data_IF_232494488982
#
_entry.id   IF_232494488982
#
_cell.length_a   1.000
_cell.length_b   1.000
_cell.length_c   1.000
_cell.angle_alpha   90.00
_cell.angle_beta   90.00
_cell.angle_gamma   90.00
#
_symmetry.space_group_name_H-M   'P 1'
#
loop_
_entity.id
_entity.type
_entity.pdbx_description
1 polymer ?
#
# COMPACT_ATOMS: atom_id res chain seq x y z
N UNK A 1 -9.98 43.26 21.48
CA UNK A 1 -9.39 42.61 22.39
C UNK A 1 -10.40 42.09 22.87
N UNK A 2 -9.92 40.47 22.41
CA UNK A 2 -10.65 39.11 23.34
C UNK A 2 -9.62 38.16 23.05
N UNK A 3 -9.30 37.49 24.10
CA UNK A 3 -8.56 36.37 24.22
C UNK A 3 -8.79 35.16 24.63
N UNK A 4 -7.46 33.90 24.28
CA UNK A 4 -7.78 32.57 23.70
C UNK A 4 -8.61 31.85 24.65
N UNK A 5 -9.43 30.80 24.08
CA UNK A 5 -9.75 29.65 24.96
C UNK A 5 -8.78 28.48 24.51
N UNK A 6 -8.10 28.09 25.33
CA UNK A 6 -7.23 26.87 25.07
C UNK A 6 -8.18 25.47 25.46
N UNK A 7 -8.36 24.41 24.70
CA UNK A 7 -8.81 23.22 25.48
C UNK A 7 -7.73 22.13 24.65
N UNK A 8 -6.94 21.15 25.51
CA UNK A 8 -6.43 20.17 25.83
C UNK A 8 -7.10 18.95 25.75
N UNK A 9 -6.93 18.54 24.63
CA UNK A 9 -7.30 16.91 24.16
C UNK A 9 -6.09 15.72 24.29
N UNK A 10 -5.87 15.55 25.79
CA UNK A 10 -6.15 13.95 25.88
C UNK A 10 -5.87 12.77 25.08
N UNK A 11 -4.52 12.18 25.93
CA UNK A 11 -4.25 10.86 25.77
C UNK A 11 -4.94 9.85 25.43
N UNK A 12 -4.44 8.49 24.89
CA UNK A 12 -4.94 7.18 24.84
C UNK A 12 -3.67 6.17 24.21
N UNK A 13 -2.59 6.33 25.29
CA UNK A 13 -1.80 5.03 25.03
C UNK A 13 -2.70 3.81 25.44
N UNK A 14 -3.65 3.16 24.89
CA UNK A 14 -3.41 1.84 24.59
C UNK A 14 -2.32 0.97 24.17
N UNK A 15 -1.73 -0.38 24.94
CA UNK A 15 -0.49 -0.71 24.48
C UNK A 15 -1.07 -2.21 24.63
N UNK A 16 -1.88 -2.99 23.86
CA UNK A 16 -2.63 -4.02 23.93
C UNK A 16 -1.25 -5.20 24.10
N UNK A 17 -1.13 -5.80 24.90
CA UNK A 17 -0.49 -7.42 25.04
C UNK A 17 -0.47 -8.05 23.76
N UNK A 18 0.82 -8.43 23.42
CA UNK A 18 1.35 -9.54 22.97
C UNK A 18 1.84 -11.18 23.81
N UNK A 19 0.95 -12.03 23.47
CA UNK A 19 1.16 -13.51 23.96
C UNK A 19 1.27 -14.57 22.93
N UNK A 20 2.89 -15.28 22.71
CA UNK A 20 2.48 -16.28 22.85
C UNK A 20 2.78 -16.92 21.12
N UNK A 21 3.55 -17.65 20.51
CA UNK A 21 4.62 -18.91 20.58
C UNK A 21 3.51 -19.58 19.70
N UNK A 22 3.56 -20.20 18.55
CA UNK A 22 4.21 -21.59 17.87
C UNK A 22 4.98 -22.08 17.17
N UNK A 23 6.52 -23.08 17.34
CA UNK A 23 7.24 -23.75 16.86
C UNK A 23 6.10 -24.74 15.48
N UNK A 24 6.67 -25.12 14.73
CA UNK A 24 6.59 -26.07 13.99
C UNK A 24 6.92 -26.63 12.64
N UNK A 25 8.09 -26.59 12.94
CA UNK A 25 8.91 -27.72 11.66
C UNK A 25 8.39 -27.44 9.92
N UNK A 26 9.81 -27.05 9.32
CA UNK A 26 9.48 -27.55 7.63
C UNK A 26 8.81 -29.04 7.21
N UNK A 27 8.18 -28.98 5.91
CA UNK A 27 8.91 -30.06 5.15
C UNK A 27 8.92 -29.07 3.47
N UNK A 28 10.20 -29.94 2.76
CA UNK A 28 10.52 -29.74 2.08
C UNK A 28 9.75 -29.77 0.78
N UNK A 29 9.40 -29.13 -0.76
CA UNK A 29 9.30 -30.29 -1.61
C UNK A 29 10.02 -29.72 -2.74
N UNK A 30 10.58 -30.87 -3.48
CA UNK A 30 11.23 -31.09 -4.41
C UNK A 30 11.04 -30.73 -5.81
N UNK A 31 12.56 -30.16 -6.71
CA UNK A 31 12.27 -29.79 -7.96
C UNK A 31 11.51 -30.38 -9.00
N UNK A 32 10.18 -29.78 -9.79
CA UNK A 32 11.18 -30.24 -10.90
C UNK A 32 11.60 -28.76 -12.23
N UNK A 33 12.73 -28.66 -12.51
CA UNK A 33 12.78 -27.98 -14.14
C UNK A 33 11.89 -28.34 -15.13
N UNK A 34 11.31 -27.15 -15.56
CA UNK A 34 11.63 -27.84 -17.28
C UNK A 34 11.71 -26.33 -17.58
N UNK A 35 12.95 -25.96 -18.54
CA UNK A 35 12.81 -24.67 -19.20
C UNK A 35 11.75 -24.52 -20.65
N UNK A 36 12.09 -23.60 -21.51
CA UNK A 36 11.17 -22.63 -21.35
C UNK A 36 10.01 -22.25 -21.98
N UNK A 37 8.61 -21.30 -21.78
CA UNK A 37 7.83 -21.45 -22.83
C UNK A 37 7.79 -19.66 -22.66
N UNK A 38 7.92 -18.98 -23.75
CA UNK A 38 7.38 -17.62 -24.00
C UNK A 38 5.64 -17.75 -24.54
N UNK A 39 5.36 -17.61 -23.13
CA UNK A 39 3.63 -16.96 -23.55
C UNK A 39 3.10 -16.09 -22.46
N UNK A 40 3.20 -14.99 -23.06
CA UNK A 40 2.52 -13.62 -22.59
C UNK A 40 1.38 -13.82 -21.82
N UNK A 41 1.64 -13.60 -20.46
CA UNK A 41 -0.11 -13.98 -19.88
C UNK A 41 -0.47 -12.31 -20.39
N UNK A 42 -1.27 -11.88 -21.25
CA UNK A 42 -2.66 -11.36 -21.11
C UNK A 42 -3.48 -11.90 -20.63
N UNK A 43 -3.32 -11.47 -19.03
CA UNK A 43 -4.54 -12.01 -18.28
C UNK A 43 -4.84 -11.00 -17.48
N UNK A 44 -5.66 -10.06 -17.77
CA UNK A 44 -6.56 -9.43 -16.76
C UNK A 44 -6.14 -9.52 -15.32
N UNK A 45 -5.70 -9.51 -14.67
CA UNK A 45 -5.71 -8.85 -13.59
C UNK A 45 -7.04 -8.80 -12.55
N UNK A 46 -8.10 -9.25 -12.62
CA UNK A 46 -9.34 -9.64 -12.21
C UNK A 46 -8.73 -9.32 -10.26
N UNK A 47 -8.94 -7.67 -9.42
CA UNK A 47 -8.39 -8.27 -8.12
C UNK A 47 -9.92 -8.98 -7.44
N UNK A 48 -9.66 -9.93 -6.86
CA UNK A 48 -10.64 -10.55 -5.84
C UNK A 48 -11.69 -9.36 -4.86
N UNK A 49 -12.96 -9.44 -4.57
CA UNK A 49 -12.97 -8.13 -3.90
C UNK A 49 -13.24 -8.56 -2.73
N UNK A 50 -12.48 -8.17 -1.83
CA UNK A 50 -12.62 -9.07 0.08
C UNK A 50 -11.55 -8.03 0.90
N UNK A 51 -12.44 -7.61 1.78
CA UNK A 51 -11.26 -7.01 2.99
C UNK A 51 -10.22 -6.00 2.31
N UNK A 52 -10.54 -4.49 3.13
CA UNK A 52 -9.60 -3.95 3.90
C UNK A 52 -8.25 -4.01 3.60
N UNK A 53 -7.97 -4.39 2.59
CA UNK A 53 -6.51 -4.62 2.28
C UNK A 53 -5.30 -3.71 1.86
N UNK A 54 -4.44 -3.68 2.02
CA UNK A 54 -3.22 -2.71 1.50
C UNK A 54 -3.43 -2.88 0.11
N UNK A 55 -3.58 -1.50 -0.84
CA UNK A 55 -3.67 -1.81 -2.55
C UNK A 55 -2.43 -2.08 -3.05
N UNK A 56 -2.32 -3.33 -3.94
CA UNK A 56 -1.25 -3.82 -4.29
C UNK A 56 -0.26 -2.84 -5.08
N UNK A 57 0.60 -2.35 -4.83
CA UNK A 57 1.67 -1.36 -6.13
C UNK A 57 2.61 -2.21 -7.00
N UNK A 58 2.12 -1.71 -8.24
CA UNK A 58 3.35 -2.09 -9.37
C UNK A 58 4.56 -1.63 -9.33
N UNK A 59 5.43 -2.54 -9.12
CA UNK A 59 6.96 -2.21 -9.20
C UNK A 59 7.27 -0.97 -10.22
N UNK A 60 6.66 -0.80 -11.12
CA UNK A 60 6.86 1.02 -12.16
C UNK A 60 6.50 1.96 -11.13
N UNK A 61 5.31 1.54 -10.37
CA UNK A 61 4.72 2.79 -9.34
C UNK A 61 5.78 2.85 -8.57
N UNK A 62 6.28 1.79 -8.03
CA UNK A 62 7.17 1.78 -6.53
C UNK A 62 8.70 2.38 -6.99
N UNK A 63 8.98 1.91 -8.31
CA UNK A 63 10.20 2.64 -8.72
C UNK A 63 10.09 4.31 -9.01
N UNK A 64 8.71 4.98 -9.50
CA UNK A 64 8.48 6.52 -9.45
C UNK A 64 8.09 6.88 -8.28
N UNK A 65 7.50 6.12 -7.27
CA UNK A 65 7.52 6.51 -6.37
C UNK A 65 9.04 6.63 -5.39
N UNK A 66 10.20 5.85 -5.22
CA UNK A 66 11.36 6.28 -4.79
C UNK A 66 12.11 7.38 -5.61
N UNK A 67 11.68 7.92 -6.79
CA UNK A 67 12.38 9.33 -6.88
C UNK A 67 11.93 10.77 -6.10
N UNK A 68 10.56 10.01 -5.61
CA UNK A 68 10.03 11.21 -4.55
C UNK A 68 11.33 11.46 -3.34
N UNK A 69 11.68 12.64 -2.99
CA UNK A 69 12.13 12.68 -2.04
C UNK A 69 11.85 12.26 -0.85
N UNK A 70 12.17 11.64 0.27
CA UNK A 70 11.78 10.60 1.27
C UNK A 70 11.04 11.27 2.19
N UNK A 71 11.30 12.75 2.39
CA UNK A 71 10.54 13.54 3.26
C UNK A 71 8.70 13.48 2.81
N UNK A 72 8.48 13.40 1.57
CA UNK A 72 7.46 13.62 1.11
C UNK A 72 6.57 12.11 0.73
N UNK A 73 7.69 10.98 0.60
CA UNK A 73 7.47 9.94 -0.17
C UNK A 73 6.63 8.98 1.24
N UNK A 74 6.42 9.24 2.83
CA UNK A 74 5.30 8.67 3.28
C UNK A 74 4.17 9.38 2.75
N UNK A 75 3.59 11.02 2.50
CA UNK A 75 2.74 10.96 2.53
C UNK A 75 2.38 10.87 0.45
N UNK A 76 3.16 11.15 0.15
CA UNK A 76 2.76 10.18 -1.25
C UNK A 76 2.10 9.08 -1.20
N UNK A 77 2.78 8.17 -0.66
CA UNK A 77 2.30 6.94 -0.79
C UNK A 77 0.75 6.53 -0.36
N UNK A 78 0.73 7.44 0.96
CA UNK A 78 -0.49 7.27 1.58
C UNK A 78 -1.81 7.86 0.77
N UNK A 79 -1.60 8.80 0.04
CA UNK A 79 -2.15 9.90 -0.71
C UNK A 79 -2.46 9.09 -1.82
N UNK A 80 -1.83 7.97 -2.37
CA UNK A 80 -1.89 7.33 -3.91
C UNK A 80 -2.90 6.11 -3.64
N UNK A 81 -2.70 5.68 -1.99
CA UNK A 81 -3.28 4.98 -1.93
C UNK A 81 -4.64 5.43 -1.29
N UNK A 82 -4.94 6.41 -0.86
CA UNK A 82 -6.19 7.20 -0.19
C UNK A 82 -7.23 7.40 -1.80
N UNK A 83 -6.31 8.07 -2.52
CA UNK A 83 -7.07 8.24 -4.19
C UNK A 83 -7.48 6.79 -4.49
N UNK A 84 -6.90 5.72 -4.58
CA UNK A 84 -7.11 4.36 -5.05
C UNK A 84 -8.02 3.75 -4.32
N UNK A 85 -8.12 4.23 -3.06
CA UNK A 85 -9.88 3.41 -2.26
C UNK A 85 -10.82 4.33 -3.08
N UNK A 86 -11.06 5.29 -3.05
CA UNK A 86 -11.56 6.68 -3.67
C UNK A 86 -12.30 6.13 -4.92
N UNK A 87 -11.42 5.26 -5.86
CA UNK A 87 -12.01 5.30 -6.99
C UNK A 87 -11.70 3.42 -7.18
N UNK A 88 -11.73 2.84 -6.13
CA UNK A 88 -12.02 1.26 -6.51
C UNK A 88 -10.80 0.74 -6.74
N UNK A 89 -9.83 1.29 -6.86
CA UNK A 89 -8.76 0.90 -7.47
C UNK A 89 -7.84 -0.40 -6.69
N UNK A 90 -8.04 -1.47 -7.05
CA UNK A 90 -6.78 -2.24 -6.13
C UNK A 90 -5.56 -2.00 -6.37
N UNK A 91 -4.83 -2.52 -7.50
CA UNK A 91 -3.50 -1.77 -8.03
C UNK A 91 -3.09 -0.56 -8.25
N UNK A 92 -2.40 -0.22 -7.77
CA UNK A 92 -1.54 0.91 -8.23
C UNK A 92 -0.95 1.06 -9.11
N UNK A 93 -0.69 1.70 -10.09
CA UNK A 93 -0.46 1.65 -11.32
C UNK A 93 0.91 3.17 -11.47
N UNK A 94 1.37 3.79 -12.54
CA UNK A 94 2.30 4.81 -12.46
C UNK A 94 1.18 6.25 -12.67
N UNK A 95 0.11 5.62 -13.33
CA UNK A 95 -1.22 6.25 -13.70
C UNK A 95 -2.17 6.94 -13.05
N UNK A 96 -2.14 5.68 -12.23
CA UNK A 96 -2.93 5.96 -10.80
C UNK A 96 -2.08 7.02 -9.53
N UNK A 97 -0.95 7.29 -9.96
CA UNK A 97 0.09 7.80 -9.04
C UNK A 97 0.32 9.45 -9.60
N UNK A 98 0.27 9.55 -10.83
CA UNK A 98 -0.12 10.96 -11.29
C UNK A 98 -1.14 11.48 -11.30
N UNK A 99 -2.00 10.72 -11.25
CA UNK A 99 -3.40 11.21 -11.20
C UNK A 99 -3.96 11.74 -9.64
N UNK A 100 -3.31 10.78 -8.81
CA UNK A 100 -3.23 11.02 -7.58
C UNK A 100 -2.47 12.58 -6.94
N UNK A 101 -1.01 12.61 -7.54
CA UNK A 101 -0.10 13.91 -7.27
C UNK A 101 -1.01 15.04 -8.20
N UNK A 102 -1.81 15.03 -9.17
CA UNK A 102 -2.38 16.01 -9.61
C UNK A 102 -3.52 16.41 -8.80
N UNK A 103 -3.92 15.83 -8.05
CA UNK A 103 -5.67 15.42 -7.39
C UNK A 103 -4.71 15.83 -5.97
N UNK A 104 -3.89 16.34 -5.74
CA UNK A 104 -3.24 16.31 -4.14
C UNK A 104 -2.28 17.26 -4.43
N UNK A 105 -1.92 17.93 -5.33
CA UNK A 105 -0.97 19.30 -5.26
C UNK A 105 -1.68 20.82 -5.36
N UNK A 106 -2.77 20.99 -5.00
CA UNK A 106 -4.04 22.12 -5.27
C UNK A 106 -4.01 22.58 -3.66
#
# INVERSE_FOLDING_TARGET
RLKPKTLKGSGHGRCDRMEGGASHLAPLPVAPEPAPQPVSPEVASRPAPGAGGARVWSADAERELLKIPFFVRGKARRNTERFAAERDVATITIDTLYDAKAHYAR
#
